data_IF_128682035500
#
_entry.id   IF_128682035500
#
_cell.length_a   1.000
_cell.length_b   1.000
_cell.length_c   1.000
_cell.angle_alpha   90.00
_cell.angle_beta   90.00
_cell.angle_gamma   90.00
#
_symmetry.space_group_name_H-M   'P 1'
#
loop_
_entity.id
_entity.type
_entity.pdbx_description
1 polymer ?
#
# COMPACT_ATOMS: atom_id res chain seq x y z
N UNK A 1 -38.36 31.14 -20.68
CA UNK A 1 -38.95 30.09 -21.05
C UNK A 1 -37.69 29.12 -19.53
N UNK A 2 -37.97 28.50 -18.91
CA UNK A 2 -37.23 27.91 -17.46
C UNK A 2 -35.91 27.26 -18.00
N UNK A 3 -35.26 27.67 -17.45
CA UNK A 3 -33.75 26.43 -17.11
C UNK A 3 -34.06 25.36 -16.38
N UNK A 4 -35.17 24.34 -16.30
CA UNK A 4 -35.45 23.67 -15.22
C UNK A 4 -35.12 21.92 -15.95
N UNK A 5 -34.43 21.92 -16.76
CA UNK A 5 -34.22 20.15 -17.72
C UNK A 5 -33.19 19.31 -17.71
N UNK A 6 -31.74 20.08 -16.78
CA UNK A 6 -30.15 19.78 -16.99
C UNK A 6 -29.74 19.19 -15.72
N UNK A 7 -30.65 18.14 -15.38
CA UNK A 7 -30.34 17.37 -13.79
C UNK A 7 -30.99 16.42 -13.80
N UNK A 8 -31.18 15.47 -14.59
CA UNK A 8 -31.93 13.92 -14.59
C UNK A 8 -30.69 12.96 -15.72
N UNK A 9 -29.36 13.60 -15.87
CA UNK A 9 -28.64 12.11 -16.13
C UNK A 9 -27.04 12.28 -15.94
N UNK A 10 -27.20 11.45 -14.32
CA UNK A 10 -26.35 11.41 -13.89
C UNK A 10 -26.37 10.23 -12.34
N UNK A 11 -27.56 9.38 -12.79
CA UNK A 11 -27.44 8.26 -11.80
C UNK A 11 -27.50 6.76 -12.79
N UNK A 12 -26.88 6.81 -13.90
CA UNK A 12 -26.58 4.68 -14.05
C UNK A 12 -25.33 4.76 -15.09
N UNK A 13 -24.39 4.91 -14.20
CA UNK A 13 -23.07 4.06 -14.21
C UNK A 13 -22.92 2.70 -13.93
N UNK A 14 -23.23 1.61 -14.62
CA UNK A 14 -23.12 0.18 -14.32
C UNK A 14 -22.14 0.31 -13.44
N UNK A 15 -22.06 -0.07 -12.10
CA UNK A 15 -20.95 -0.60 -11.81
C UNK A 15 -20.38 -1.93 -12.07
N UNK A 16 -19.20 -1.34 -12.96
CA UNK A 16 -18.27 -2.23 -13.25
C UNK A 16 -18.00 -3.11 -12.02
N UNK A 17 -18.01 -4.39 -12.30
CA UNK A 17 -17.89 -5.62 -11.09
C UNK A 17 -16.08 -5.26 -11.33
N UNK A 18 -15.41 -4.75 -10.80
CA UNK A 18 -13.78 -4.92 -10.92
C UNK A 18 -13.34 -5.99 -9.76
N UNK A 19 -12.84 -7.18 -10.40
CA UNK A 19 -12.50 -8.12 -9.46
C UNK A 19 -11.17 -7.47 -8.78
N UNK A 20 -11.56 -7.47 -7.94
CA UNK A 20 -10.50 -6.89 -6.63
C UNK A 20 -8.89 -7.71 -6.54
N UNK A 21 -7.59 -6.90 -6.45
CA UNK A 21 -6.63 -7.73 -6.55
C UNK A 21 -5.56 -7.10 -5.62
N UNK A 22 -5.27 -8.34 -4.94
CA UNK A 22 -4.03 -7.96 -4.00
C UNK A 22 -2.99 -8.61 -3.72
N UNK A 23 -1.63 -8.49 -3.84
CA UNK A 23 0.04 -8.75 -4.11
C UNK A 23 0.62 -8.15 -3.16
N UNK A 24 1.18 -9.54 -2.29
CA UNK A 24 1.68 -9.49 -0.96
C UNK A 24 3.22 -10.58 -1.01
N UNK A 25 4.09 -10.21 -0.23
CA UNK A 25 5.86 -10.98 -0.38
C UNK A 25 5.19 -11.69 0.71
N UNK A 26 5.55 -13.18 0.72
CA UNK A 26 5.85 -13.75 1.77
C UNK A 26 6.71 -12.95 3.17
N UNK A 27 6.71 -14.14 4.54
CA UNK A 27 7.07 -13.33 5.63
C UNK A 27 8.71 -13.05 4.93
N UNK A 28 9.43 -14.06 4.30
CA UNK A 28 11.17 -14.08 4.39
C UNK A 28 11.23 -13.52 2.70
N UNK A 29 10.49 -13.19 1.89
CA UNK A 29 10.42 -12.57 0.62
C UNK A 29 11.18 -13.35 -0.66
N UNK A 30 10.72 -15.32 -0.27
CA UNK A 30 11.14 -15.91 -1.32
C UNK A 30 10.24 -15.71 -2.72
N UNK A 31 8.81 -15.43 -2.15
CA UNK A 31 7.70 -15.45 -3.16
C UNK A 31 6.77 -14.47 -3.14
N UNK A 32 6.50 -13.96 -4.00
CA UNK A 32 4.92 -12.45 -4.12
C UNK A 32 3.61 -14.01 -4.08
N UNK A 33 3.05 -13.30 -3.63
CA UNK A 33 1.40 -14.28 -3.90
C UNK A 33 0.41 -13.08 -4.15
N UNK A 34 -0.23 -13.53 -5.37
CA UNK A 34 -1.34 -12.26 -5.61
C UNK A 34 -2.65 -13.06 -5.21
N UNK A 35 -3.65 -12.23 -4.64
CA UNK A 35 -5.51 -12.97 -4.54
C UNK A 35 -5.60 -12.33 -5.22
N UNK A 36 -6.98 -12.30 -5.94
CA UNK A 36 -7.59 -12.09 -7.10
C UNK A 36 -9.37 -12.70 -6.72
N UNK A 37 -10.25 -11.76 -6.54
CA UNK A 37 -11.63 -12.17 -5.96
C UNK A 37 -12.77 -11.23 -6.32
N UNK A 38 -13.56 -11.67 -6.28
CA UNK A 38 -14.85 -10.69 -7.22
C UNK A 38 -15.99 -9.82 -5.98
N UNK A 39 -16.46 -9.30 -5.44
CA UNK A 39 -17.40 -8.42 -4.89
C UNK A 39 -18.38 -9.86 -4.16
N UNK A 40 -17.50 -9.79 -2.55
CA UNK A 40 -18.02 -10.50 -1.74
C UNK A 40 -19.24 -10.16 -1.26
N UNK A 41 -20.71 -11.04 -1.41
CA UNK A 41 -21.57 -10.65 -1.16
C UNK A 41 -21.67 -11.60 0.51
N UNK A 42 -22.36 -11.21 1.45
CA UNK A 42 -22.16 -12.10 2.72
C UNK A 42 -23.24 -13.53 2.94
N UNK A 43 -22.73 -14.51 3.04
CA UNK A 43 -24.05 -15.64 2.82
C UNK A 43 -23.69 -16.66 1.70
N UNK A 44 -22.50 -15.76 0.94
CA UNK A 44 -21.88 -17.00 -0.36
C UNK A 44 -21.19 -17.13 -0.18
N UNK A 45 -20.14 -17.94 -1.33
CA UNK A 45 -19.40 -18.71 -1.50
C UNK A 45 -18.44 -18.16 -2.55
N UNK A 46 -17.54 -16.98 -2.75
CA UNK A 46 -16.93 -16.33 -3.44
C UNK A 46 -15.65 -17.27 -4.43
N UNK A 47 -15.01 -16.96 -5.39
CA UNK A 47 -14.10 -17.71 -5.64
C UNK A 47 -12.97 -16.56 -5.59
N UNK A 48 -12.04 -17.27 -5.19
CA UNK A 48 -10.51 -16.60 -4.59
C UNK A 48 -9.76 -17.49 -5.89
N UNK A 49 -9.05 -16.61 -6.36
CA UNK A 49 -8.11 -16.79 -7.00
C UNK A 49 -6.44 -16.59 -6.90
N UNK A 50 -5.19 -17.80 -7.02
CA UNK A 50 -4.24 -17.59 -5.86
C UNK A 50 -3.38 -17.87 -7.34
N UNK A 51 -2.17 -16.27 -7.36
CA UNK A 51 -1.18 -16.88 -7.98
C UNK A 51 0.38 -16.56 -6.86
N UNK A 52 1.22 -17.41 -7.40
CA UNK A 52 2.34 -17.60 -7.08
C UNK A 52 3.29 -16.86 -8.29
N UNK A 53 4.55 -15.87 -7.67
CA UNK A 53 5.29 -15.20 -8.17
C UNK A 53 6.38 -14.92 -7.60
N UNK A 54 7.62 -15.52 -8.60
CA UNK A 54 8.77 -15.17 -8.08
C UNK A 54 9.28 -13.16 -8.60
N UNK A 55 9.45 -12.98 -7.16
CA UNK A 55 9.59 -11.65 -6.90
C UNK A 55 10.86 -11.22 -7.94
N UNK A 56 12.12 -12.01 -8.33
CA UNK A 56 13.33 -11.56 -8.81
C UNK A 56 13.19 -11.45 -10.69
N UNK A 57 11.88 -12.60 -11.06
CA UNK A 57 11.97 -12.61 -12.77
C UNK A 57 10.13 -11.73 -12.50
N UNK A 58 9.46 -11.66 -11.68
CA UNK A 58 8.38 -10.98 -12.11
C UNK A 58 6.79 -12.15 -12.70
N UNK A 59 7.82 -13.40 -13.13
CA UNK A 59 7.29 -15.00 -13.19
C UNK A 59 6.12 -15.59 -12.77
N UNK A 60 5.55 -16.39 -12.89
CA UNK A 60 5.12 -17.40 -12.56
C UNK A 60 5.36 -18.30 -11.72
N UNK A 61 5.95 -18.84 -10.53
CA UNK A 61 6.44 -19.46 -9.71
C UNK A 61 5.33 -21.18 -10.09
N UNK A 62 6.15 -22.26 -10.79
CA UNK A 62 5.69 -23.16 -11.12
C UNK A 62 6.39 -24.40 -10.06
N UNK A 63 5.44 -25.46 -9.94
CA UNK A 63 5.80 -26.64 -8.68
C UNK A 63 5.79 -26.18 -7.39
N UNK A 64 4.44 -25.14 -6.33
CA UNK A 64 4.15 -25.29 -5.20
C UNK A 64 3.84 -26.13 -4.64
N UNK A 65 4.19 -26.37 -3.43
CA UNK A 65 3.89 -26.71 -1.72
C UNK A 65 3.26 -25.91 -0.99
N UNK A 66 1.50 -25.82 -1.16
CA UNK A 66 0.78 -24.65 -0.15
C UNK A 66 -0.17 -25.34 0.61
N UNK A 67 -0.41 -24.16 1.67
CA UNK A 67 -1.56 -24.70 2.28
C UNK A 67 -2.19 -23.67 2.76
N UNK A 68 -3.46 -23.46 3.08
CA UNK A 68 -4.69 -22.03 3.47
C UNK A 68 -5.17 -22.41 4.75
N UNK A 69 -5.52 -21.58 5.69
CA UNK A 69 -5.98 -20.86 6.47
C UNK A 69 -6.66 -19.89 6.40
N UNK A 70 -7.76 -20.00 6.94
CA UNK A 70 -8.83 -18.45 6.72
C UNK A 70 -9.30 -18.23 8.06
N UNK A 71 -9.46 -17.25 8.57
CA UNK A 71 -10.10 -17.44 9.96
C UNK A 71 -10.90 -15.73 10.22
N UNK A 72 -11.60 -15.89 10.73
CA UNK A 72 -12.89 -14.83 11.03
C UNK A 72 -12.72 -14.49 12.47
N UNK A 73 -12.69 -12.92 12.78
CA UNK A 73 -12.91 -13.05 14.77
C UNK A 73 -12.30 -14.24 15.14
N UNK A 74 -11.11 -14.24 14.94
CA UNK A 74 -10.63 -15.91 15.33
C UNK A 74 -10.75 -17.05 15.45
N UNK A 75 -12.11 -17.23 14.67
CA UNK A 75 -12.41 -18.43 14.32
C UNK A 75 -12.12 -19.71 12.82
N UNK A 76 -11.66 -20.35 12.59
CA UNK A 76 -11.02 -20.89 11.64
C UNK A 76 -12.11 -21.19 10.64
N UNK A 77 -12.19 -20.78 9.69
CA UNK A 77 -13.39 -21.24 8.91
C UNK A 77 -13.09 -21.82 7.25
N UNK A 78 -12.24 -22.41 7.48
CA UNK A 78 -11.61 -23.06 6.34
C UNK A 78 -10.23 -22.98 6.00
N UNK A 79 -9.71 -24.18 6.32
CA UNK A 79 -7.83 -24.56 6.17
C UNK A 79 -7.87 -26.37 5.06
N UNK A 80 -6.27 -25.80 4.44
CA UNK A 80 -6.13 -27.33 3.43
C UNK A 80 -5.45 -27.42 4.41
N UNK A 81 -4.96 -29.24 4.30
CA UNK A 81 -3.45 -29.52 4.25
C UNK A 81 -2.90 -28.88 3.08
N UNK A 82 -1.26 -29.36 2.90
CA UNK A 82 -0.49 -28.99 1.95
C UNK A 82 -0.64 -29.95 0.93
N UNK A 83 -1.15 -28.86 -0.25
CA UNK A 83 -1.91 -29.34 -1.50
C UNK A 83 -0.46 -28.68 -2.83
N UNK A 84 0.02 -29.69 -3.62
CA UNK A 84 0.47 -29.73 -4.84
C UNK A 84 -0.19 -28.57 -5.69
N UNK A 85 0.67 -27.57 -6.83
CA UNK A 85 0.54 -27.10 -7.51
C UNK A 85 1.50 -27.10 -8.65
N UNK A 86 1.13 -27.43 -10.02
CA UNK A 86 2.45 -27.54 -10.61
C UNK A 86 1.94 -26.24 -11.66
N UNK A 87 0.87 -25.56 -11.92
CA UNK A 87 1.11 -24.19 -12.10
C UNK A 87 1.51 -23.32 -12.06
N UNK A 88 1.58 -23.04 -10.62
CA UNK A 88 1.79 -21.68 -9.51
C UNK A 88 0.42 -21.30 -9.50
N UNK A 89 -0.53 -21.36 -10.63
CA UNK A 89 -1.63 -20.47 -10.21
C UNK A 89 -2.82 -21.62 -9.12
N UNK A 90 -4.03 -21.25 -8.90
CA UNK A 90 -4.67 -21.88 -7.96
C UNK A 90 -6.30 -20.95 -8.12
N UNK A 91 -6.57 -21.80 -9.01
CA UNK A 91 -7.92 -21.22 -9.92
C UNK A 91 -9.21 -22.03 -8.93
N UNK A 92 -10.67 -21.45 -9.00
CA UNK A 92 -11.38 -21.64 -8.69
C UNK A 92 -11.50 -22.18 -7.21
N UNK A 93 -10.74 -21.59 -6.35
CA UNK A 93 -10.62 -21.83 -4.96
C UNK A 93 -12.18 -21.21 -4.45
N UNK A 94 -13.21 -21.83 -3.92
CA UNK A 94 -14.48 -21.51 -3.21
C UNK A 94 -14.16 -21.80 -1.55
N UNK A 95 -14.37 -20.49 -1.22
CA UNK A 95 -14.32 -20.22 -0.27
C UNK A 95 -15.70 -19.86 0.64
N UNK A 96 -16.15 -20.16 1.90
CA UNK A 96 -17.83 -19.28 2.34
C UNK A 96 -17.21 -18.45 2.97
N UNK A 97 -18.25 -17.15 2.97
CA UNK A 97 -17.90 -16.03 3.73
C UNK A 97 -19.51 -15.93 4.15
N UNK A 98 -19.57 -16.50 5.37
CA UNK A 98 -21.24 -16.44 5.81
C UNK A 98 -21.72 -15.11 6.74
N UNK A 99 -20.47 -14.50 7.15
CA UNK A 99 -21.03 -13.31 7.78
C UNK A 99 -20.15 -11.89 7.35
N UNK A 100 -20.37 -11.11 7.66
CA UNK A 100 -19.91 -9.51 7.26
C UNK A 100 -18.44 -9.36 8.33
N UNK A 101 -17.51 -9.17 8.08
CA UNK A 101 -16.34 -8.91 8.79
C UNK A 101 -15.16 -8.86 8.23
N UNK A 102 -13.70 -8.90 8.76
CA UNK A 102 -12.71 -9.28 7.99
C UNK A 102 -12.58 -10.48 8.13
N UNK A 103 -12.15 -10.81 6.69
CA UNK A 103 -11.50 -12.46 6.91
C UNK A 103 -10.18 -12.52 6.82
N UNK A 104 -8.73 -13.25 7.91
CA UNK A 104 -7.56 -13.57 7.59
C UNK A 104 -7.32 -14.87 6.76
N UNK A 105 -6.75 -14.27 5.63
CA UNK A 105 -6.49 -15.57 4.72
C UNK A 105 -4.90 -15.18 4.98
N UNK A 106 -4.36 -16.70 5.24
CA UNK A 106 -2.81 -17.12 5.73
C UNK A 106 -2.89 -18.24 4.83
N UNK A 107 -1.43 -17.70 4.01
CA UNK A 107 -1.02 -18.72 2.59
C UNK A 107 -0.10 -19.24 3.20
N UNK A 108 0.34 -20.70 3.62
CA UNK A 108 1.85 -21.44 3.55
C UNK A 108 2.31 -21.64 2.68
N UNK A 109 3.60 -21.44 2.68
CA UNK A 109 4.33 -22.54 1.38
C UNK A 109 5.83 -23.40 1.83
N UNK A 110 6.10 -24.19 1.70
CA UNK A 110 6.78 -24.85 1.92
C UNK A 110 7.72 -25.63 0.49
N UNK A 111 7.78 -25.39 -0.51
CA UNK A 111 8.07 -26.17 -1.48
C UNK A 111 7.78 -25.38 -3.02
N UNK A 112 8.94 -25.37 -3.45
CA UNK A 112 9.01 -24.50 -5.24
C UNK A 112 9.89 -25.84 -5.83
N UNK A 113 9.89 -25.84 -7.07
CA UNK A 113 10.06 -26.76 -7.97
C UNK A 113 10.78 -27.56 -7.47
N UNK A 114 9.58 -28.37 -6.81
CA UNK A 114 10.66 -30.08 -6.25
C UNK A 114 11.49 -30.07 -4.91
N UNK A 115 11.82 -28.54 -4.53
CA UNK A 115 12.96 -28.32 -3.70
C UNK A 115 12.28 -27.78 -2.37
N UNK A 116 12.19 -28.49 -1.36
CA UNK A 116 11.93 -28.17 0.04
C UNK A 116 12.29 -26.89 0.56
N UNK A 117 11.46 -26.03 0.86
CA UNK A 117 12.01 -24.28 1.20
C UNK A 117 11.58 -24.79 2.56
N UNK A 118 12.32 -23.47 3.59
CA UNK A 118 11.95 -23.37 5.10
C UNK A 118 10.35 -22.65 4.84
N UNK A 119 9.50 -23.64 5.49
CA UNK A 119 7.67 -23.11 5.21
C UNK A 119 7.65 -21.30 5.62
N UNK A 120 7.07 -20.56 4.81
CA UNK A 120 7.08 -19.29 4.41
C UNK A 120 5.53 -18.59 5.03
N UNK A 121 5.08 -17.78 4.97
CA UNK A 121 3.94 -17.19 5.09
C UNK A 121 3.43 -15.82 4.79
N UNK A 122 2.10 -16.07 3.52
CA UNK A 122 1.47 -14.91 3.57
C UNK A 122 0.35 -14.18 4.02
N UNK A 123 0.23 -13.30 4.32
CA UNK A 123 -0.91 -12.44 5.13
C UNK A 123 -2.08 -11.78 4.54
N UNK A 124 -3.00 -11.59 4.00
CA UNK A 124 -4.14 -11.40 3.16
C UNK A 124 -5.13 -11.04 4.49
N UNK A 125 -5.73 -9.66 4.12
CA UNK A 125 -7.13 -9.23 4.88
C UNK A 125 -8.20 -9.38 3.55
N UNK A 126 -9.60 -10.16 3.71
CA UNK A 126 -10.63 -9.92 2.83
C UNK A 126 -11.68 -8.95 3.75
N UNK A 127 -12.16 -7.86 2.83
CA UNK A 127 -13.09 -7.28 4.42
C UNK A 127 -14.90 -7.59 3.12
N UNK A 128 -15.44 -7.78 3.70
CA UNK A 128 -17.20 -8.52 3.47
C UNK A 128 -17.71 -7.84 4.08
N UNK A 129 -18.88 -7.35 2.87
CA UNK A 129 -19.97 -6.40 3.38
C UNK A 129 -20.23 -5.25 3.99
N UNK A 130 -18.43 -5.31 4.64
CA UNK A 130 -18.37 -3.80 4.90
C UNK A 130 -17.93 -2.39 3.56
N UNK A 131 -18.55 -1.38 3.87
CA UNK A 131 -18.07 -0.39 2.58
C UNK A 131 -16.56 -0.93 2.74
N UNK A 132 -15.84 -1.15 1.35
CA UNK A 132 -14.60 -1.65 1.55
C UNK A 132 -13.50 -0.53 1.77
N UNK A 133 -13.58 -1.03 3.35
CA UNK A 133 -12.39 -0.26 3.98
C UNK A 133 -10.90 -1.07 3.60
N UNK A 134 -10.38 -0.24 2.40
CA UNK A 134 -9.06 -1.22 1.99
C UNK A 134 -8.59 -1.49 3.89
N UNK A 135 -8.36 -2.65 3.94
CA UNK A 135 -7.47 -3.11 4.99
C UNK A 135 -5.83 -3.29 4.82
N UNK A 136 -5.30 -2.80 5.66
CA UNK A 136 -3.72 -2.49 5.90
C UNK A 136 -3.09 -3.84 4.73
N UNK A 137 -2.77 -4.13 3.89
CA UNK A 137 -1.56 -5.03 3.55
C UNK A 137 -0.38 -4.03 4.69
N UNK A 138 -0.31 -5.69 4.92
CA UNK A 138 1.19 -5.65 6.22
C UNK A 138 2.04 -5.19 5.41
N UNK A 139 2.35 -3.77 4.73
CA UNK A 139 3.54 -3.01 3.94
C UNK A 139 2.94 -1.91 2.91
N UNK A 140 1.17 -1.60 2.93
CA UNK A 140 1.01 -1.03 1.33
C UNK A 140 0.18 0.05 2.33
N UNK A 141 0.04 0.29 3.33
CA UNK A 141 -0.82 1.87 4.01
C UNK A 141 0.22 3.36 4.34
N UNK A 142 -0.30 4.10 3.75
CA UNK A 142 0.59 5.54 4.10
C UNK A 142 0.04 5.94 5.60
N UNK A 143 0.27 4.77 6.41
CA UNK A 143 0.54 5.02 8.07
C UNK A 143 0.67 6.12 8.85
N UNK A 144 1.25 7.19 8.29
CA UNK A 144 1.72 8.43 8.90
C UNK A 144 1.02 9.52 8.40
N UNK A 145 0.36 9.18 7.49
CA UNK A 145 -0.55 10.16 6.54
C UNK A 145 -2.10 9.90 6.72
N UNK A 146 -2.45 9.01 7.41
CA UNK A 146 -3.48 8.19 7.65
C UNK A 146 -3.36 8.72 9.09
N UNK A 147 -2.79 8.49 9.95
CA UNK A 147 -2.93 9.36 11.31
C UNK A 147 -2.88 10.42 11.68
N UNK A 148 -1.92 11.15 10.24
CA UNK A 148 -2.45 12.97 10.89
C UNK A 148 -3.36 13.56 10.02
N UNK A 149 -3.91 12.80 8.64
CA UNK A 149 -4.93 13.71 8.40
C UNK A 149 -6.67 12.61 8.85
N UNK A 150 -6.60 11.75 9.51
CA UNK A 150 -7.35 11.08 10.54
C UNK A 150 -8.37 9.99 10.06
N UNK A 151 -8.15 9.69 8.51
CA UNK A 151 -8.88 8.99 7.15
C UNK A 151 -7.72 8.33 6.52
N UNK A 152 -8.03 7.02 6.22
CA UNK A 152 -7.34 6.37 4.93
C UNK A 152 -8.03 7.40 3.82
N UNK A 153 -9.62 7.39 3.54
CA UNK A 153 -10.36 8.20 2.98
C UNK A 153 -9.96 9.67 2.63
N UNK A 154 -9.12 10.35 3.47
CA UNK A 154 -9.33 11.45 3.80
C UNK A 154 -8.03 11.74 2.22
N UNK A 155 -8.57 13.14 1.52
CA UNK A 155 -8.24 13.35 0.05
C UNK A 155 -6.69 13.42 -0.08
N UNK A 156 -6.29 13.75 0.85
CA UNK A 156 -4.33 13.97 1.02
C UNK A 156 -3.87 12.74 0.68
N UNK A 157 -4.87 11.81 1.51
CA UNK A 157 -3.95 10.14 1.47
C UNK A 157 -4.35 9.69 0.17
N UNK A 158 -5.37 9.68 -0.27
CA UNK A 158 -5.94 9.52 -1.61
C UNK A 158 -5.19 9.63 -2.88
N UNK A 159 -4.80 11.22 -2.67
CA UNK A 159 -3.74 11.46 -3.73
C UNK A 159 -2.36 10.89 -3.98
N UNK A 160 -1.78 10.57 -2.73
CA UNK A 160 -0.54 10.21 -2.36
C UNK A 160 -0.10 8.32 -2.95
N UNK A 161 -1.72 8.05 -2.71
CA UNK A 161 -2.08 6.27 -3.27
C UNK A 161 -2.21 6.58 -4.80
N UNK A 162 -3.39 7.28 -5.34
CA UNK A 162 -3.34 7.52 -6.88
C UNK A 162 -2.27 8.06 -7.32
N UNK A 163 -1.12 8.68 -7.24
CA UNK A 163 0.28 8.58 -7.50
C UNK A 163 1.17 7.52 -7.79
N UNK A 164 0.92 6.99 -6.24
CA UNK A 164 1.98 5.38 -6.50
C UNK A 164 1.13 4.57 -6.84
N UNK A 165 -0.06 4.06 -7.25
CA UNK A 165 -0.77 3.51 -7.59
C UNK A 165 -0.57 3.83 -9.63
N UNK A 166 -0.86 4.76 -10.16
CA UNK A 166 -1.49 5.10 -11.24
C UNK A 166 0.03 5.26 -11.88
N UNK A 167 1.08 6.06 -11.39
CA UNK A 167 2.11 7.23 -11.93
C UNK A 167 3.71 6.08 -11.59
N UNK A 168 3.54 5.90 -10.54
CA UNK A 168 4.88 5.24 -9.81
C UNK A 168 4.94 3.82 -10.24
N UNK A 169 4.19 2.79 -9.71
CA UNK A 169 4.27 1.40 -9.99
C UNK A 169 3.91 0.97 -11.34
N UNK A 170 3.43 2.09 -12.50
CA UNK A 170 3.18 1.29 -13.85
C UNK A 170 4.70 1.70 -14.44
N UNK A 171 5.96 1.94 -13.71
CA UNK A 171 7.09 2.11 -14.08
C UNK A 171 8.37 1.19 -13.35
N UNK A 172 9.31 0.76 -14.08
CA UNK A 172 10.06 -0.43 -13.68
C UNK A 172 10.96 0.54 -12.48
N UNK A 173 11.51 1.63 -12.84
CA UNK A 173 11.88 2.92 -12.07
C UNK A 173 11.23 3.05 -10.92
N UNK A 174 9.84 2.96 -10.54
CA UNK A 174 9.12 3.46 -9.93
C UNK A 174 8.73 1.99 -9.02
N UNK A 175 8.61 1.05 -9.47
CA UNK A 175 8.72 -0.25 -8.69
C UNK A 175 9.61 -0.53 -7.69
N UNK A 176 10.77 -0.26 -8.12
CA UNK A 176 12.00 -0.54 -7.42
C UNK A 176 12.22 0.56 -6.29
N UNK A 177 11.91 1.75 -6.79
CA UNK A 177 11.96 3.13 -5.65
C UNK A 177 10.84 2.61 -4.61
N UNK A 178 9.72 2.19 -5.04
CA UNK A 178 8.75 1.64 -3.87
C UNK A 178 9.22 0.51 -2.91
N UNK A 179 9.72 -0.19 -3.32
CA UNK A 179 9.87 -1.87 -2.90
C UNK A 179 11.53 -0.42 -1.93
N UNK A 180 12.24 -0.20 -2.38
CA UNK A 180 13.04 0.36 -1.40
C UNK A 180 12.74 1.73 -0.34
N UNK A 181 11.84 2.06 -0.66
CA UNK A 181 10.98 3.57 0.33
C UNK A 181 10.37 2.77 1.64
N UNK A 182 9.40 1.39 0.96
CA UNK A 182 8.83 0.64 2.14
C UNK A 182 9.47 0.04 3.21
N UNK A 183 10.65 -0.77 2.77
CA UNK A 183 11.97 -1.36 3.48
C UNK A 183 12.17 -0.48 4.68
N UNK A 184 12.40 0.53 4.52
CA UNK A 184 12.78 1.97 5.30
C UNK A 184 11.48 2.25 5.78
N UNK A 185 10.72 2.55 5.10
CA UNK A 185 9.04 3.29 5.89
C UNK A 185 8.43 2.35 7.02
N UNK A 186 8.30 1.03 6.46
CA UNK A 186 7.79 0.05 7.65
C UNK A 186 8.48 -0.29 8.68
N UNK A 187 9.59 0.13 8.68
CA UNK A 187 10.74 -0.46 10.31
C UNK A 187 10.32 0.98 11.03
N UNK A 188 9.63 2.36 10.33
CA UNK A 188 9.51 3.51 11.68
C UNK A 188 7.93 3.69 11.60
N UNK A 189 7.58 3.85 10.56
CA UNK A 189 6.32 4.22 10.36
C UNK A 189 4.62 3.70 11.11
N UNK A 190 4.83 2.70 11.86
CA UNK A 190 3.73 2.25 13.02
C UNK A 190 4.25 2.91 14.44
N UNK A 191 5.34 2.79 14.81
CA UNK A 191 5.45 3.49 16.28
C UNK A 191 5.19 5.13 16.25
N UNK A 192 5.41 5.82 14.99
CA UNK A 192 4.98 7.04 14.46
C UNK A 192 3.80 7.51 14.15
N UNK A 193 3.35 6.75 14.09
CA UNK A 193 1.39 7.14 13.59
C UNK A 193 0.93 6.74 14.67
N UNK A 194 1.39 5.65 16.11
CA UNK A 194 0.75 5.55 17.43
C UNK A 194 0.93 6.67 17.84
N UNK A 195 2.64 7.50 18.16
CA UNK A 195 2.79 8.73 18.72
C UNK A 195 2.04 9.97 18.12
N UNK A 196 1.61 9.87 16.89
CA UNK A 196 0.74 10.91 16.86
C UNK A 196 -0.69 10.77 17.17
N UNK A 197 -1.14 9.77 17.35
CA UNK A 197 -2.74 9.51 17.74
C UNK A 197 -2.62 10.15 19.15
N UNK A 198 -1.58 9.77 19.97
CA UNK A 198 -1.38 10.00 21.65
C UNK A 198 -1.24 12.06 21.60
N UNK A 199 -0.55 12.88 20.56
CA UNK A 199 -0.06 14.17 20.49
C UNK A 199 -0.77 14.73 19.69
N UNK A 200 -1.72 15.43 20.07
CA UNK A 200 -1.87 16.72 19.14
C UNK A 200 -1.11 17.51 18.40
N UNK A 201 -0.05 17.96 19.53
CA UNK A 201 1.10 18.92 18.81
C UNK A 201 2.19 18.05 17.60
N UNK A 202 2.35 16.74 18.11
CA UNK A 202 2.93 16.14 17.12
C UNK A 202 2.21 15.83 15.89
N UNK A 203 0.68 15.43 15.52
CA UNK A 203 0.44 15.13 14.47
C UNK A 203 0.09 16.90 13.81
N UNK A 204 0.11 17.83 14.52
CA UNK A 204 0.35 19.18 13.61
C UNK A 204 1.84 19.58 13.43
N UNK A 205 2.66 19.01 14.01
CA UNK A 205 4.28 19.11 13.65
C UNK A 205 4.44 18.08 12.60
N UNK A 206 3.87 16.98 12.13
CA UNK A 206 3.96 16.14 11.46
C UNK A 206 2.89 16.47 9.87
N UNK A 207 2.15 17.40 9.99
CA UNK A 207 1.02 17.68 8.98
C UNK A 207 2.17 18.81 8.60
N UNK A 208 2.20 19.63 9.18
CA UNK A 208 3.20 20.86 8.25
C UNK A 208 4.45 20.47 7.72
N UNK A 209 4.97 19.48 8.86
CA UNK A 209 6.48 18.90 7.73
C UNK A 209 6.06 18.34 6.60
N UNK A 210 4.58 17.62 6.58
CA UNK A 210 4.10 16.95 4.99
C UNK A 210 3.78 17.99 3.86
N UNK A 211 3.66 18.83 4.18
CA UNK A 211 3.24 19.87 3.33
C UNK A 211 4.45 20.18 2.00
N UNK A 212 5.41 20.35 2.35
CA UNK A 212 6.55 20.41 1.48
C UNK A 212 6.31 19.30 0.44
N UNK A 213 6.80 17.94 1.05
CA UNK A 213 6.47 16.83 0.54
C UNK A 213 5.21 16.85 -0.71
N UNK A 214 4.07 16.58 -0.35
CA UNK A 214 3.07 17.01 -0.64
C UNK A 214 2.90 18.03 -1.89
N UNK A 215 3.34 19.28 -1.81
CA UNK A 215 3.20 20.36 -2.92
C UNK A 215 4.00 19.85 -4.01
N UNK A 216 5.09 18.88 -3.96
CA UNK A 216 6.03 19.05 -4.30
C UNK A 216 5.95 17.38 -5.59
N UNK A 217 4.89 16.60 -4.61
CA UNK A 217 4.20 15.40 -5.48
C UNK A 217 3.11 15.82 -6.53
N UNK A 218 2.86 16.48 -6.31
CA UNK A 218 1.98 17.34 -7.51
C UNK A 218 2.42 17.16 -8.98
N UNK A 219 3.99 17.44 -8.91
CA UNK A 219 4.53 17.39 -10.41
C UNK A 219 4.64 15.70 -10.67
N UNK A 220 4.55 14.88 -9.58
CA UNK A 220 4.27 13.01 -10.69
C UNK A 220 3.01 13.04 -11.69
N UNK A 221 2.16 13.55 -11.06
CA UNK A 221 0.29 13.31 -11.75
C UNK A 221 1.03 13.08 -13.39
N UNK A 222 1.65 14.27 -13.47
CA UNK A 222 1.92 14.48 -15.30
C UNK A 222 3.29 13.06 -15.30
N UNK A 223 3.17 12.31 -14.98
CA UNK A 223 4.64 11.30 -15.15
C UNK A 223 4.19 9.87 -15.58
N UNK A 224 3.66 10.48 -17.13
CA UNK A 224 3.37 9.23 -17.71
C UNK A 224 3.76 8.21 -18.69
N UNK A 225 5.29 8.17 -18.21
CA UNK A 225 5.93 7.33 -18.66
C UNK A 225 7.40 7.28 -18.10
N UNK A 226 8.33 6.01 -18.07
CA UNK A 226 9.48 5.58 -17.39
C UNK A 226 10.68 6.86 -17.47
N UNK A 227 10.91 7.06 -18.04
CA UNK A 227 11.56 8.54 -18.76
C UNK A 227 11.05 9.76 -17.30
N UNK A 228 10.17 10.19 -17.28
CA UNK A 228 9.24 10.97 -16.88
C UNK A 228 9.41 10.98 -15.42
N UNK A 229 8.61 9.58 -14.82
CA UNK A 229 8.75 9.43 -13.55
C UNK A 229 10.30 9.11 -12.83
N UNK A 230 11.20 8.45 -13.61
CA UNK A 230 12.82 9.08 -13.08
C UNK A 230 12.66 10.61 -13.17
N UNK A 231 12.52 11.36 -13.90
CA UNK A 231 13.08 12.63 -13.95
C UNK A 231 12.37 13.24 -13.00
N UNK A 232 10.89 13.71 -12.57
CA UNK A 232 9.85 14.04 -11.77
C UNK A 232 10.22 13.44 -10.56
N UNK A 233 10.38 11.97 -10.74
CA UNK A 233 10.95 11.58 -9.17
C UNK A 233 12.19 12.30 -8.44
N UNK A 234 13.43 12.18 -9.41
CA UNK A 234 14.56 13.08 -8.91
C UNK A 234 14.26 14.49 -8.55
N UNK A 235 13.47 14.86 -9.23
CA UNK A 235 13.21 16.19 -9.04
C UNK A 235 12.49 16.66 -7.47
N UNK A 236 11.54 15.70 -7.10
CA UNK A 236 10.95 16.04 -5.98
C UNK A 236 11.50 15.51 -4.73
N UNK A 237 12.70 14.22 -4.90
CA UNK A 237 13.42 14.34 -3.95
C UNK A 237 14.77 14.90 -3.65
N UNK A 238 15.48 15.74 -4.77
CA UNK A 238 15.83 16.74 -4.38
C UNK A 238 15.46 18.35 -3.87
N UNK A 239 14.02 18.76 -3.76
CA UNK A 239 13.47 19.77 -3.33
C UNK A 239 13.15 18.92 -2.21
N UNK A 240 12.94 17.72 -1.97
CA UNK A 240 12.55 17.36 -0.42
C UNK A 240 13.62 17.60 0.64
N UNK A 241 14.76 17.13 0.01
CA UNK A 241 16.23 17.07 0.44
C UNK A 241 16.39 18.78 0.53
N UNK A 242 16.64 19.34 -0.47
CA UNK A 242 16.35 21.08 -0.37
C UNK A 242 15.79 21.27 1.01
N UNK A 243 14.76 21.13 0.82
CA UNK A 243 13.79 21.44 2.26
C UNK A 243 13.85 21.50 3.64
N UNK A 244 14.22 20.14 3.91
CA UNK A 244 14.15 19.61 5.06
C UNK A 244 15.65 18.97 5.96
N UNK A 245 16.63 19.20 4.85
CA UNK A 245 18.17 19.31 5.25
C UNK A 245 18.87 20.72 4.85
N UNK A 246 18.33 21.18 3.67
CA UNK A 246 19.08 22.06 3.39
C UNK A 246 19.16 23.40 4.19
N UNK A 247 17.92 23.67 3.99
CA UNK A 247 17.13 25.04 4.46
C UNK A 247 17.67 25.50 5.73
N UNK A 248 17.24 24.13 6.69
CA UNK A 248 17.53 24.13 8.35
C UNK A 248 18.87 24.73 8.44
N UNK A 249 19.78 23.74 8.01
CA UNK A 249 21.04 23.77 7.65
C UNK A 249 21.49 25.34 7.89
N UNK A 250 21.49 26.03 6.60
CA UNK A 250 21.65 27.39 6.57
C UNK A 250 21.32 28.28 7.26
N UNK A 251 19.94 28.09 8.06
CA UNK A 251 18.94 28.78 8.79
C UNK A 251 19.82 28.82 10.15
N UNK A 252 20.67 27.23 10.58
CA UNK A 252 21.34 26.92 11.87
C UNK A 252 22.90 28.25 11.64
N UNK A 253 23.23 27.81 10.39
CA UNK A 253 24.64 28.32 9.95
C UNK A 253 24.53 30.13 10.34
N UNK A 254 23.12 30.80 9.70
CA UNK A 254 23.01 31.93 9.61
C UNK A 254 23.04 32.61 11.11
N UNK A 255 21.82 31.93 11.97
CA UNK A 255 21.69 32.35 13.59
C UNK A 255 23.29 32.12 14.33
N UNK A 256 24.14 31.10 13.95
CA UNK A 256 25.29 31.00 14.40
C UNK A 256 26.12 32.26 14.31
N UNK A 257 26.11 32.56 13.22
CA UNK A 257 27.06 34.22 12.44
C UNK A 257 26.46 34.86 13.51
N UNK A 258 25.26 35.53 13.49
CA UNK A 258 24.98 36.84 13.65
C UNK A 258 24.77 36.31 15.53
N UNK A 259 24.61 35.32 16.01
CA UNK A 259 25.26 35.33 17.75
C UNK A 259 26.71 35.29 17.81
N UNK A 260 27.58 35.39 16.82
CA UNK A 260 29.13 35.64 17.03
C UNK A 260 29.45 36.91 16.54
N UNK A 261 28.60 37.58 15.85
CA UNK A 261 28.47 38.99 15.69
C UNK A 261 27.86 40.11 16.68
N UNK A 262 27.32 39.22 16.97
CA UNK A 262 26.47 40.17 18.13
C UNK A 262 27.37 40.24 19.72
N UNK A 263 28.29 38.90 19.57
CA UNK A 263 29.15 38.93 21.03
C UNK A 263 30.54 39.56 20.66
N UNK A 264 30.70 39.56 19.12
CA UNK A 264 31.84 40.77 19.12
C UNK A 264 31.86 42.48 19.47
N UNK A 265 30.96 42.73 19.28
CA UNK A 265 29.80 43.96 19.14
C UNK A 265 29.80 44.71 20.80
N UNK A 266 29.91 43.30 21.68
CA UNK A 266 29.82 43.63 23.16
C UNK A 266 31.34 43.68 23.66
#
# INVERSE_FOLDING_TARGET
>A
MSVRWLLVLLLFIPALAFAESQTTSTDRGILDLRITYDDIEPGTNSIVTIEFINPNTDKIQLHIDYDINMTVNDTVIATTPMIHSSEGIVRGLQVPFPTVGEYNLKIGVEGILFQPIKREVASFIIPVGMAAAQTPEPGGGCLIATAAYGSELAPQVQNLREVRDQMVLSTDSGRWFVSMFNQVYYIFSPTIADMQRESPVLKNTILLSMQPMLTSLGVMEYADSELKVLVYGILVIMFNIATYVVVPILILVWLRRQAKRLAIAQ
#
